data_IF_754458958822
#
_entry.id   IF_754458958822
#
_cell.length_a   1.000
_cell.length_b   1.000
_cell.length_c   1.000
_cell.angle_alpha   90.00
_cell.angle_beta   90.00
_cell.angle_gamma   90.00
#
_symmetry.space_group_name_H-M   'P 1'
#
loop_
_entity.id
_entity.type
_entity.pdbx_description
1 polymer ?
#
# COMPACT_ATOMS: atom_id res chain seq x y z
N UNK A 1 -25.20 9.44 13.27
CA UNK A 1 -25.42 9.05 12.00
C UNK A 1 -24.58 10.71 11.54
N UNK A 2 -23.42 10.77 10.73
CA UNK A 2 -22.82 11.95 10.33
C UNK A 2 -23.46 12.05 9.28
N UNK A 3 -23.65 12.89 8.42
CA UNK A 3 -24.47 13.79 7.03
C UNK A 3 -25.55 12.51 6.84
N UNK A 4 -26.14 11.72 7.32
CA UNK A 4 -27.22 11.05 6.97
C UNK A 4 -26.98 10.03 6.22
N UNK A 5 -25.74 9.54 6.17
CA UNK A 5 -24.96 7.91 5.52
C UNK A 5 -25.17 7.37 6.42
N UNK A 6 -25.12 6.26 6.30
CA UNK A 6 -25.51 4.83 6.90
C UNK A 6 -24.21 3.92 6.67
N UNK A 7 -22.88 4.36 7.47
CA UNK A 7 -21.14 3.45 6.86
C UNK A 7 -20.81 3.17 8.33
N UNK A 8 -19.75 2.40 7.73
CA UNK A 8 -18.90 1.90 8.82
C UNK A 8 -17.61 1.83 8.34
N UNK A 9 -16.56 2.15 8.49
CA UNK A 9 -15.30 2.12 8.57
C UNK A 9 -14.33 1.38 8.58
N UNK A 10 -13.39 0.82 7.78
CA UNK A 10 -12.43 -0.06 8.60
C UNK A 10 -11.21 0.40 8.39
N UNK A 11 -10.59 0.94 9.07
CA UNK A 11 -9.48 1.91 8.77
C UNK A 11 -8.17 1.07 8.75
N UNK A 12 -7.32 1.65 7.42
CA UNK A 12 -5.78 0.38 7.05
C UNK A 12 -4.79 1.05 7.62
N UNK A 13 -4.97 1.69 8.67
CA UNK A 13 -3.60 2.50 9.59
C UNK A 13 -4.19 3.15 10.72
N UNK A 14 -3.32 3.17 11.60
CA UNK A 14 -3.95 4.11 13.02
C UNK A 14 -4.16 5.62 12.60
N UNK A 15 -3.43 6.19 11.49
CA UNK A 15 -3.58 7.24 10.90
C UNK A 15 -4.78 7.97 10.91
N UNK A 16 -5.14 6.50 9.81
CA UNK A 16 -6.69 6.60 9.17
C UNK A 16 -7.85 6.30 9.95
N UNK A 17 -7.32 5.34 11.08
CA UNK A 17 -8.46 5.30 12.17
C UNK A 17 -8.52 6.79 13.15
N UNK A 18 -7.44 7.57 13.62
CA UNK A 18 -7.52 9.03 14.24
C UNK A 18 -8.35 9.67 13.77
N UNK A 19 -8.43 9.69 12.40
CA UNK A 19 -8.81 10.94 11.30
C UNK A 19 -10.51 10.30 11.40
N UNK A 20 -10.35 8.80 11.41
CA UNK A 20 -11.91 9.02 11.06
C UNK A 20 -12.70 8.80 12.47
N UNK A 21 -11.84 8.59 14.02
CA UNK A 21 -12.66 9.14 15.04
C UNK A 21 -12.86 10.69 15.08
N UNK A 22 -12.15 11.20 14.84
CA UNK A 22 -11.86 12.71 15.02
C UNK A 22 -13.20 13.90 13.54
N UNK A 23 -13.24 12.76 12.85
CA UNK A 23 -14.63 13.34 11.99
C UNK A 23 -15.78 12.48 11.94
N UNK A 24 -15.75 11.81 13.35
CA UNK A 24 -17.01 10.53 14.03
C UNK A 24 -17.31 9.81 13.15
N UNK A 25 -16.99 9.75 11.99
CA UNK A 25 -17.36 8.11 11.18
C UNK A 25 -16.81 6.98 11.97
N UNK A 26 -18.22 6.22 11.91
CA UNK A 26 -18.21 4.88 13.15
C UNK A 26 -17.14 4.18 12.33
N UNK A 27 -16.40 3.41 13.22
CA UNK A 27 -15.25 2.32 12.83
C UNK A 27 -15.76 1.04 13.03
N UNK A 28 -15.06 0.12 12.89
CA UNK A 28 -14.99 -1.47 13.06
C UNK A 28 -13.62 -1.77 12.20
N UNK A 29 -13.83 -3.37 12.27
CA UNK A 29 -12.58 -4.13 12.17
C UNK A 29 -13.27 -5.31 11.14
N UNK A 30 -11.91 -5.87 10.34
CA UNK A 30 -12.63 -6.99 9.50
C UNK A 30 -12.57 -7.94 10.53
N UNK A 31 -12.07 -8.69 11.61
CA UNK A 31 -13.23 -9.38 13.00
C UNK A 31 -14.61 -9.33 12.56
N UNK A 32 -15.42 -8.05 12.35
CA UNK A 32 -16.41 -8.18 12.46
C UNK A 32 -17.23 -7.84 10.98
N UNK A 33 -16.39 -7.39 9.66
CA UNK A 33 -17.12 -6.90 8.83
C UNK A 33 -15.92 -7.73 7.82
N UNK A 34 -15.94 -8.80 7.73
CA UNK A 34 -14.67 -9.45 7.12
C UNK A 34 -14.86 -9.32 5.34
N UNK A 35 -16.32 -8.87 5.06
CA UNK A 35 -16.45 -8.35 3.80
C UNK A 35 -16.74 -7.02 3.47
N UNK A 36 -15.85 -6.00 2.60
CA UNK A 36 -15.65 -4.72 2.32
C UNK A 36 -16.25 -4.55 1.08
N UNK A 37 -17.73 -3.13 0.89
CA UNK A 37 -18.34 -3.16 -0.40
C UNK A 37 -17.09 -2.25 -0.79
N UNK A 38 -16.39 -1.79 -0.62
CA UNK A 38 -15.54 -0.73 -1.29
C UNK A 38 -14.39 0.21 -0.08
N UNK A 39 -13.14 0.54 -1.09
CA UNK A 39 -12.36 0.38 -0.63
C UNK A 39 -11.83 1.74 -1.31
N UNK A 40 -11.33 2.69 -1.05
CA UNK A 40 -10.50 4.45 -1.06
C UNK A 40 -9.32 4.42 -0.25
N UNK A 41 -8.11 4.47 -1.14
CA UNK A 41 -7.06 4.63 -0.55
C UNK A 41 -6.21 5.35 -1.57
N UNK A 42 -5.26 5.57 -1.39
CA UNK A 42 -4.16 6.89 -1.96
C UNK A 42 -2.91 5.65 -2.55
N UNK A 43 -1.64 6.27 -3.66
CA UNK A 43 -1.12 5.26 -4.09
C UNK A 43 0.57 6.42 -4.49
N UNK A 44 1.63 5.72 -4.22
CA UNK A 44 2.83 6.62 -4.46
C UNK A 44 3.02 6.51 -6.37
N UNK A 45 2.76 4.96 -6.95
CA UNK A 45 2.46 5.22 -8.34
C UNK A 45 1.45 4.09 -8.92
N UNK A 46 1.02 4.82 -10.34
CA UNK A 46 0.16 3.85 -10.59
C UNK A 46 0.23 3.68 -12.17
N UNK A 47 0.50 2.28 -12.88
CA UNK A 47 1.46 1.97 -14.17
C UNK A 47 -0.65 2.01 -14.91
N UNK A 48 -0.28 2.11 -16.33
CA UNK A 48 -1.44 2.23 -17.25
C UNK A 48 -2.28 0.88 -17.08
N UNK A 49 -1.85 -0.37 -16.86
CA UNK A 49 -2.60 -1.36 -16.16
C UNK A 49 -3.32 -1.69 -14.84
N UNK A 50 -3.32 -0.29 -14.16
CA UNK A 50 -3.62 -0.25 -13.15
C UNK A 50 -2.76 -0.57 -11.74
N UNK A 51 -1.87 -1.44 -12.09
CA UNK A 51 -1.11 -1.78 -11.00
C UNK A 51 -0.37 -0.62 -10.41
N UNK A 52 -0.26 -0.69 -9.06
CA UNK A 52 0.19 0.14 -8.46
C UNK A 52 1.42 -0.34 -7.18
N UNK A 53 1.86 0.76 -6.94
CA UNK A 53 3.19 0.49 -5.95
C UNK A 53 2.56 1.82 -4.78
N UNK A 54 2.59 1.26 -3.63
CA UNK A 54 1.94 1.83 -2.47
C UNK A 54 3.04 1.37 -1.18
N UNK A 55 2.64 2.21 0.33
CA UNK A 55 3.28 2.11 1.50
C UNK A 55 4.96 2.78 2.22
N UNK A 56 4.21 3.98 0.80
CA UNK A 56 5.01 5.83 1.44
C UNK A 56 5.15 5.59 2.83
N UNK A 57 3.77 5.31 3.29
CA UNK A 57 3.36 5.73 4.56
C UNK A 57 3.32 4.01 5.56
N UNK A 58 4.15 3.27 4.97
CA UNK A 58 4.17 2.16 5.98
C UNK A 58 2.99 1.14 6.88
N UNK A 59 1.88 1.37 5.69
CA UNK A 59 0.60 0.83 6.35
C UNK A 59 0.49 0.17 4.97
N UNK A 60 0.78 -0.28 4.63
CA UNK A 60 0.96 -1.22 2.62
C UNK A 60 0.33 -2.81 3.18
N UNK A 61 0.72 -3.33 4.36
CA UNK A 61 0.22 -4.27 4.92
C UNK A 61 -1.00 -4.64 5.16
N UNK A 62 -1.49 -3.66 6.07
CA UNK A 62 -3.02 -3.61 6.48
C UNK A 62 -3.86 -3.19 5.17
N UNK A 63 -3.18 -1.97 4.50
CA UNK A 63 -3.93 -1.53 3.41
C UNK A 63 -4.74 -3.10 2.15
N UNK A 64 -3.20 -3.79 2.07
CA UNK A 64 -3.16 -4.68 1.10
C UNK A 64 -4.39 -5.71 1.44
N UNK A 65 -4.32 -6.36 3.01
CA UNK A 65 -5.02 -7.02 3.22
C UNK A 65 -6.61 -6.56 3.77
N UNK A 66 -6.76 -5.01 3.85
CA UNK A 66 -8.03 -4.30 3.52
C UNK A 66 -9.12 -4.43 2.39
N UNK A 67 -7.77 -4.22 1.35
CA UNK A 67 -8.12 -4.11 -0.31
C UNK A 67 -8.67 -5.53 -0.56
N UNK A 68 -8.09 -6.93 -0.14
CA UNK A 68 -8.30 -8.15 -0.63
C UNK A 68 -9.58 -8.29 -0.19
N UNK A 69 -9.71 -7.48 1.06
CA UNK A 69 -11.35 -8.40 1.63
C UNK A 69 -12.85 -7.45 0.60
N UNK A 70 -12.20 -6.48 -0.24
CA UNK A 70 -13.14 -5.61 -1.23
C UNK A 70 -13.74 -6.05 -2.40
N UNK A 71 -15.00 -5.59 -2.06
CA UNK A 71 -15.64 -5.86 -3.52
C UNK A 71 -15.02 -5.29 -4.91
N UNK A 72 -14.60 -3.60 -4.54
CA UNK A 72 -14.33 -2.86 -5.37
C UNK A 72 -12.96 -1.79 -4.31
N UNK A 73 -11.89 -1.99 -5.66
CA UNK A 73 -10.73 -1.26 -4.92
C UNK A 73 -10.31 0.45 -5.38
N UNK A 74 -10.94 1.31 -5.10
CA UNK A 74 -10.98 2.39 -5.99
C UNK A 74 -9.89 3.07 -4.87
N UNK A 75 -8.60 3.67 -6.23
CA UNK A 75 -7.39 4.72 -5.94
C UNK A 75 -7.69 5.69 -6.04
N UNK A 76 -7.33 6.94 -5.20
CA UNK A 76 -7.10 8.59 -5.39
C UNK A 76 -6.10 9.10 -5.44
N UNK A 77 -5.78 9.64 -6.78
CA UNK A 77 -4.65 10.00 -6.81
C UNK A 77 -4.15 11.22 -7.46
N UNK A 78 -2.74 11.94 -7.78
CA UNK A 78 -3.06 12.97 -8.35
C UNK A 78 -2.44 12.61 -9.86
N UNK A 79 -2.25 13.39 -10.77
CA UNK A 79 -2.03 12.90 -12.33
C UNK A 79 -0.52 12.72 -12.23
N UNK A 80 -0.04 13.25 -12.05
CA UNK A 80 1.95 13.02 -11.32
C UNK A 80 2.48 11.38 -10.70
N UNK A 81 1.01 10.83 -9.95
CA UNK A 81 1.09 9.16 -10.10
C UNK A 81 0.70 8.34 -11.04
N UNK A 82 0.51 8.76 -11.68
CA UNK A 82 0.58 7.91 -13.21
C UNK A 82 1.37 7.91 -13.86
N UNK A 83 2.18 6.65 -14.12
CA UNK A 83 3.38 6.60 -14.79
C UNK A 83 3.53 5.78 -15.62
N UNK A 84 3.89 5.46 -16.73
CA UNK A 84 3.90 4.61 -18.09
C UNK A 84 3.97 3.25 -17.80
N UNK A 85 5.27 3.24 -16.53
CA UNK A 85 5.87 2.55 -16.62
C UNK A 85 6.58 2.29 -14.38
N UNK A 86 6.25 1.40 -14.02
CA UNK A 86 6.70 1.68 -12.43
C UNK A 86 8.02 1.47 -12.25
N UNK A 87 8.45 2.32 -11.55
CA UNK A 87 9.62 2.88 -10.89
C UNK A 87 10.03 3.08 -9.81
N UNK A 88 8.88 2.96 -9.16
CA UNK A 88 9.53 3.87 -7.48
C UNK A 88 9.68 2.41 -6.57
N UNK A 89 10.15 3.02 -5.44
CA UNK A 89 10.86 2.28 -4.60
C UNK A 89 9.70 1.29 -4.13
N UNK A 90 10.07 0.16 -4.12
CA UNK A 90 8.89 -1.11 -3.48
C UNK A 90 9.29 -1.25 -1.59
N UNK A 91 8.19 -0.38 -1.06
CA UNK A 91 8.44 -0.85 0.38
C UNK A 91 7.96 -2.35 0.43
N UNK A 92 8.85 -3.14 1.68
CA UNK A 92 8.40 -4.36 1.53
C UNK A 92 8.70 -4.31 3.16
N UNK A 93 7.30 -4.85 3.96
CA UNK A 93 7.76 -5.08 5.40
C UNK A 93 7.71 -6.64 5.71
N UNK A 94 8.81 -6.42 6.68
CA UNK A 94 9.78 -7.83 7.07
C UNK A 94 9.66 -7.44 8.31
N UNK A 95 9.91 -9.35 8.64
CA UNK A 95 10.27 -9.65 10.57
C UNK A 95 10.98 -8.77 10.70
N UNK A 96 11.59 -8.02 11.84
CA UNK A 96 12.64 -7.39 12.83
C UNK A 96 14.14 -8.28 12.12
N UNK A 97 13.81 -9.95 12.39
CA UNK A 97 15.09 -10.77 12.41
C UNK A 97 15.53 -11.22 10.74
N UNK A 98 14.63 -10.71 10.13
CA UNK A 98 14.54 -10.83 8.83
C UNK A 98 15.35 -10.04 7.80
N UNK A 99 15.94 -9.41 8.67
CA UNK A 99 15.94 -7.52 7.27
C UNK A 99 17.50 -8.05 6.81
N UNK A 100 18.48 -8.83 6.82
CA UNK A 100 19.34 -9.38 6.30
C UNK A 100 19.33 -10.14 5.40
N UNK A 101 18.14 -11.13 5.70
CA UNK A 101 17.92 -12.06 5.11
C UNK A 101 16.90 -11.70 3.58
N UNK A 102 16.16 -10.76 3.59
CA UNK A 102 15.54 -10.18 2.74
C UNK A 102 16.59 -9.05 2.08
N UNK A 103 16.93 -8.17 2.60
CA UNK A 103 17.68 -7.73 1.96
C UNK A 103 19.10 -8.62 0.72
N UNK A 104 19.34 -9.62 1.56
CA UNK A 104 20.25 -10.53 -0.11
C UNK A 104 19.27 -11.37 -0.75
N UNK A 105 18.37 -11.22 -0.48
CA UNK A 105 17.30 -11.73 -1.77
C UNK A 105 16.50 -10.65 -2.76
N UNK A 106 16.42 -9.47 -2.20
CA UNK A 106 16.26 -8.34 -3.43
C UNK A 106 17.77 -7.88 -3.56
N UNK A 107 18.82 -8.05 -3.56
CA UNK A 107 19.98 -7.99 -4.19
C UNK A 107 19.61 -8.91 -5.05
N UNK A 108 19.91 -10.29 -4.73
CA UNK A 108 19.61 -11.43 -5.78
C UNK A 108 18.98 -11.52 -7.59
N UNK A 109 17.36 -10.73 -6.82
CA UNK A 109 16.96 -10.40 -7.81
C UNK A 109 17.48 -8.88 -8.76
N UNK A 110 18.24 -8.47 -8.62
CA UNK A 110 18.85 -7.10 -8.92
C UNK A 110 18.27 -5.68 -8.78
N UNK A 111 17.67 -6.11 -7.20
CA UNK A 111 17.43 -4.91 -6.59
C UNK A 111 18.41 -4.35 -5.75
N UNK A 112 18.08 -2.79 -4.70
CA UNK A 112 18.99 -2.52 -4.10
C UNK A 112 18.06 -2.20 -2.78
N UNK A 113 18.18 -2.79 -1.68
CA UNK A 113 17.63 -2.37 -0.44
C UNK A 113 18.01 -1.66 -0.06
N UNK A 114 17.43 -0.57 1.05
CA UNK A 114 17.59 0.26 2.06
C UNK A 114 16.58 -0.29 2.76
N UNK A 115 17.00 -0.04 4.59
CA UNK A 115 16.14 0.02 5.35
C UNK A 115 15.84 1.34 5.77
N UNK A 116 14.19 1.28 5.84
CA UNK A 116 13.93 2.54 6.54
C UNK A 116 13.78 3.46 7.66
N UNK A 117 15.12 4.25 7.56
CA UNK A 117 14.91 5.28 8.82
C UNK A 117 14.28 6.15 9.28
N UNK A 118 13.71 5.97 10.64
CA UNK A 118 12.75 6.96 10.81
C UNK A 118 13.20 8.25 11.53
N UNK A 119 12.44 8.94 11.05
CA UNK A 119 12.86 11.00 11.34
C UNK A 119 12.56 11.44 12.32
N UNK A 120 11.38 10.69 13.45
CA UNK A 120 10.87 11.10 14.80
C UNK A 120 11.24 9.89 15.74
N UNK A 121 12.51 9.06 15.75
CA UNK A 121 12.83 8.41 16.47
C UNK A 121 14.07 7.77 16.39
N UNK A 122 14.92 7.19 17.03
CA UNK A 122 16.01 6.73 16.91
C UNK A 122 16.25 5.06 16.19
N UNK A 123 16.47 4.81 15.14
CA UNK A 123 16.67 3.70 14.51
C UNK A 123 15.54 3.62 13.37
N UNK A 124 15.31 2.19 13.00
CA UNK A 124 14.24 2.39 11.69
C UNK A 124 12.78 2.69 12.11
N UNK A 125 12.19 2.42 10.67
CA UNK A 125 10.60 2.76 11.04
C UNK A 125 10.02 1.20 11.52
N UNK A 126 8.83 1.97 12.71
CA UNK A 126 8.71 0.29 12.58
C UNK A 126 6.67 0.66 12.59
N UNK A 127 6.62 -0.29 11.80
CA UNK A 127 4.95 -0.19 10.86
C UNK A 127 3.75 -0.30 12.57
N UNK A 128 2.85 -0.29 11.85
CA UNK A 128 1.52 -0.61 12.77
C UNK A 128 1.63 -1.90 13.58
N UNK A 129 2.00 -2.72 12.72
CA UNK A 129 2.27 -4.26 12.86
C UNK A 129 3.53 -4.32 13.83
N UNK A 130 4.48 -3.47 13.65
CA UNK A 130 5.42 -3.62 15.16
C UNK A 130 6.93 -4.12 14.61
N UNK A 131 6.52 -4.21 12.76
CA UNK A 131 7.81 -4.83 12.26
C UNK A 131 8.34 -3.65 11.14
N UNK A 132 9.35 -3.57 10.27
CA UNK A 132 10.47 -3.23 9.49
C UNK A 132 10.23 -2.46 8.17
N UNK A 133 10.30 -1.79 7.31
CA UNK A 133 10.20 -1.70 6.31
C UNK A 133 11.29 -1.64 5.54
N UNK A 134 11.97 -2.74 4.42
CA UNK A 134 12.93 -2.10 3.63
C UNK A 134 12.74 -1.92 2.34
N UNK A 135 13.21 -0.35 1.90
CA UNK A 135 12.80 0.04 0.60
C UNK A 135 13.63 -0.71 -0.65
N UNK A 136 13.07 -1.36 -1.26
CA UNK A 136 13.79 -1.80 -2.57
C UNK A 136 13.43 -1.32 -3.99
N UNK A 137 14.86 -0.80 -4.31
CA UNK A 137 14.85 0.00 -5.83
C UNK A 137 14.75 -1.15 -6.42
N UNK A 138 14.33 -1.52 -7.57
CA UNK A 138 14.36 -2.41 -9.04
C UNK A 138 14.87 -1.51 -10.03
N UNK A 139 14.31 -0.43 -10.05
CA UNK A 139 14.68 0.34 -11.33
C UNK A 139 13.42 0.64 -11.72
N UNK A 140 13.20 0.73 -13.08
CA UNK A 140 11.83 0.63 -14.34
C UNK A 140 11.86 -1.21 -13.63
N UNK A 141 10.23 -1.66 -13.35
CA UNK A 141 9.71 -2.50 -13.23
C UNK A 141 8.77 -3.17 -14.65
N UNK A 142 9.39 -3.87 -15.48
CA UNK A 142 8.78 -4.29 -16.55
C UNK A 142 7.73 -5.27 -16.50
N UNK A 143 8.11 -5.99 -15.56
CA UNK A 143 6.87 -7.11 -14.81
C UNK A 143 6.48 -7.07 -13.40
N UNK A 144 5.85 -6.44 -13.07
CA UNK A 144 5.04 -6.05 -11.79
C UNK A 144 4.51 -7.15 -11.18
N UNK A 145 3.63 -8.18 -11.92
CA UNK A 145 3.07 -9.90 -11.27
C UNK A 145 4.41 -10.95 -11.04
N UNK A 146 5.67 -10.75 -11.88
CA UNK A 146 6.19 -11.45 -11.76
C UNK A 146 7.19 -10.86 -10.40
N UNK A 147 7.30 -9.86 -10.51
CA UNK A 147 7.97 -9.13 -9.00
C UNK A 147 7.59 -9.36 -7.78
N UNK A 148 5.90 -8.88 -7.70
CA UNK A 148 4.60 -9.32 -6.91
C UNK A 148 5.21 -11.26 -6.33
N UNK A 149 5.04 -11.66 -6.94
CA UNK A 149 5.14 -13.37 -6.71
C UNK A 149 6.73 -13.91 -5.90
N UNK A 150 7.62 -13.11 -7.29
CA UNK A 150 9.04 -13.35 -6.59
C UNK A 150 9.52 -12.64 -5.03
N UNK A 151 8.45 -12.05 -4.30
CA UNK A 151 8.93 -10.68 -3.33
C UNK A 151 7.84 -11.79 -2.13
N UNK A 152 6.56 -11.99 -2.74
CA UNK A 152 5.71 -12.98 -1.84
C UNK A 152 6.19 -14.32 -1.84
N UNK A 153 7.64 -14.98 -2.07
CA UNK A 153 7.98 -16.28 -1.73
C UNK A 153 9.42 -15.75 -0.78
N UNK A 154 9.16 -14.82 -0.19
CA UNK A 154 10.66 -14.31 0.34
C UNK A 154 10.48 -14.97 1.68
N UNK A 155 11.38 -15.50 2.66
CA UNK A 155 11.10 -15.95 4.13
C UNK A 155 11.50 -14.71 4.78
N UNK A 156 10.45 -14.68 5.55
CA UNK A 156 10.48 -13.13 6.85
C UNK A 156 9.84 -11.92 6.35
N UNK A 157 9.46 -11.87 4.90
CA UNK A 157 8.45 -10.98 4.24
C UNK A 157 7.37 -10.77 4.81
N UNK A 158 6.37 -10.40 5.56
CA UNK A 158 5.18 -9.96 5.65
C UNK A 158 4.37 -9.37 4.78
N UNK A 159 4.76 -8.42 4.08
CA UNK A 159 3.87 -8.13 2.76
C UNK A 159 4.82 -6.76 1.82
N UNK A 160 4.56 -6.58 0.79
CA UNK A 160 4.95 -5.59 -0.07
C UNK A 160 4.26 -4.24 -0.98
N UNK A 161 4.82 -3.50 -1.30
CA UNK A 161 3.84 -2.31 -1.71
C UNK A 161 3.42 -2.68 -3.39
N UNK A 162 3.23 -3.61 -3.86
CA UNK A 162 2.98 -3.75 -5.30
C UNK A 162 1.33 -4.34 -5.34
N UNK A 163 0.67 -3.30 -5.57
CA UNK A 163 -1.03 -3.97 -5.36
C UNK A 163 -1.46 -4.13 -6.91
N UNK A 164 -1.86 -5.39 -7.33
CA UNK A 164 -2.32 -6.04 -8.78
C UNK A 164 -3.98 -5.84 -8.47
N UNK A 165 -4.38 -5.33 -7.27
CA UNK A 165 -6.30 -5.77 -6.84
C UNK A 165 -6.73 -4.49 -7.23
N UNK A 166 -6.19 -3.83 -8.27
CA UNK A 166 -7.38 -2.10 -8.31
C UNK A 166 -8.45 -2.51 -9.56
N UNK A 167 -9.60 -2.24 -8.82
CA UNK A 167 -10.63 -1.46 -10.30
C UNK A 167 -10.88 -0.95 -11.03
N UNK A 168 -10.27 0.62 -10.00
CA UNK A 168 -10.75 2.07 -10.26
C UNK A 168 -9.44 3.26 -9.61
N UNK A 169 -9.30 4.16 -11.03
CA UNK A 169 -8.42 5.00 -9.99
C UNK A 169 -9.59 6.07 -11.00
N UNK A 170 -8.92 7.10 -9.35
CA UNK A 170 -9.49 8.51 -9.71
C UNK A 170 -8.71 9.74 -9.76
N UNK A 171 -8.24 10.17 -10.67
CA UNK A 171 -7.25 10.83 -11.04
C UNK A 171 -7.59 12.57 -10.97
N UNK A 172 -6.97 13.12 -10.17
CA UNK A 172 -7.14 14.59 -9.91
C UNK A 172 -6.13 15.19 -10.97
N UNK A 173 -6.96 16.24 -11.65
CA UNK A 173 -6.22 16.78 -12.58
C UNK A 173 -6.38 18.55 -12.52
N UNK A 174 -5.46 19.26 -12.59
CA UNK A 174 -6.14 20.92 -12.64
C UNK A 174 -7.06 20.95 -13.82
N UNK A 175 -8.22 20.57 -14.40
CA UNK A 175 -9.44 20.43 -15.17
C UNK A 175 -10.23 19.84 -14.60
N UNK A 176 -9.83 19.33 -13.22
CA UNK A 176 -10.91 18.24 -12.60
C UNK A 176 -10.76 16.84 -12.43
N UNK A 177 -11.32 16.04 -12.50
CA UNK A 177 -11.19 14.50 -11.58
C UNK A 177 -11.53 13.68 -12.90
N UNK A 178 -10.25 12.50 -13.45
CA UNK A 178 -10.67 11.79 -14.64
C UNK A 178 -10.75 9.98 -14.10
N UNK A 179 -11.61 9.82 -14.31
CA UNK A 179 -11.74 8.16 -13.74
C UNK A 179 -11.37 7.24 -14.86
N UNK A 180 -10.55 6.07 -14.70
CA UNK A 180 -9.73 5.43 -15.02
C UNK A 180 -10.22 3.70 -14.33
N UNK A 181 -11.10 2.76 -15.76
CA UNK A 181 -11.16 1.66 -15.21
C UNK A 181 -10.72 0.78 -15.57
N UNK A 182 -10.37 -0.87 -15.29
CA UNK A 182 -10.17 -2.13 -15.47
C UNK A 182 -11.40 -2.64 -16.62
#
# INVERSE_FOLDING_TARGET
MVGGLDIVGVPTSYQSEMLALRERIPISTLLEYPVIDIVLDGADQISRDLVAIKGGGAAHAKEKVVAHAAKRVVLMVDDVKLVPVLSHVVPIEVLPCAVAVVDGDVRAMGGVPSLRMAARKDGPVVTDNGNFVVDADFGEIGDPVRLNDEINAMIGVVEHGIFLNVDEVHVGTVGGAKILKK
#
